data_IF_123347774760
#
_entry.id   IF_123347774760
#
_cell.length_a   1.000
_cell.length_b   1.000
_cell.length_c   1.000
_cell.angle_alpha   90.00
_cell.angle_beta   90.00
_cell.angle_gamma   90.00
#
_symmetry.space_group_name_H-M   'P 1'
#
loop_
_entity.id
_entity.type
_entity.pdbx_description
1 polymer ?
#
# COMPACT_ATOMS: atom_id res chain seq x y z
N UNK A 1 -29.37 33.73 7.03
CA UNK A 1 -29.73 32.66 7.65
C UNK A 1 -28.80 31.19 7.18
N UNK A 2 -29.22 31.02 5.98
CA UNK A 2 -28.64 29.80 5.55
C UNK A 2 -26.62 29.63 5.45
N UNK A 3 -25.57 30.62 5.30
CA UNK A 3 -24.29 30.59 5.49
C UNK A 3 -24.35 30.50 7.45
N UNK A 4 -25.11 30.44 8.13
CA UNK A 4 -24.54 30.64 9.43
C UNK A 4 -24.82 28.99 10.01
N UNK A 5 -26.40 28.62 9.49
CA UNK A 5 -26.29 26.71 9.76
C UNK A 5 -25.49 26.06 8.94
N UNK A 6 -24.74 26.41 8.13
CA UNK A 6 -23.96 25.49 7.03
C UNK A 6 -22.45 25.65 8.52
N UNK A 7 -22.23 26.89 8.73
CA UNK A 7 -21.04 26.73 9.40
C UNK A 7 -21.14 26.17 10.92
N UNK A 8 -22.21 26.04 11.31
CA UNK A 8 -22.38 25.11 12.41
C UNK A 8 -22.58 23.92 12.08
N UNK A 9 -23.21 23.68 10.92
CA UNK A 9 -23.08 21.80 10.45
C UNK A 9 -21.58 21.66 10.42
N UNK A 10 -20.21 22.39 9.86
CA UNK A 10 -19.46 22.29 9.63
C UNK A 10 -19.15 21.40 10.90
N UNK A 11 -18.67 22.52 11.86
CA UNK A 11 -18.39 23.01 13.04
C UNK A 11 -18.63 22.04 14.18
N UNK A 12 -19.75 21.32 13.91
CA UNK A 12 -20.60 20.57 14.74
C UNK A 12 -19.78 18.63 14.11
N UNK A 13 -19.63 18.77 12.69
CA UNK A 13 -19.43 17.37 11.78
C UNK A 13 -17.28 17.70 12.32
N UNK A 14 -16.60 18.52 12.20
CA UNK A 14 -15.49 18.47 12.63
C UNK A 14 -15.27 18.54 14.00
N UNK A 15 -15.77 19.05 15.26
CA UNK A 15 -16.08 18.44 16.79
C UNK A 15 -16.02 17.00 16.70
N UNK A 16 -17.36 16.40 16.03
CA UNK A 16 -17.59 14.79 16.80
C UNK A 16 -16.46 14.25 15.66
N UNK A 17 -15.70 13.92 14.40
CA UNK A 17 -14.56 13.92 14.20
C UNK A 17 -13.21 13.85 15.17
N UNK A 18 -13.04 14.93 15.92
CA UNK A 18 -12.00 15.36 16.90
C UNK A 18 -12.55 14.06 17.99
N UNK A 19 -13.78 14.15 18.51
CA UNK A 19 -13.95 13.86 19.96
C UNK A 19 -14.09 12.53 19.43
N UNK A 20 -14.71 11.53 18.41
CA UNK A 20 -15.25 9.83 18.31
C UNK A 20 -14.04 9.87 17.54
N UNK A 21 -12.86 10.28 16.69
CA UNK A 21 -11.79 9.55 15.88
C UNK A 21 -10.59 9.38 16.77
N UNK A 22 -10.57 10.68 17.78
CA UNK A 22 -8.97 10.81 18.34
C UNK A 22 -9.01 9.61 19.57
N UNK A 23 -10.03 8.99 20.04
CA UNK A 23 -10.44 7.67 21.17
C UNK A 23 -10.19 6.81 20.39
N UNK A 24 -10.62 6.26 19.04
CA UNK A 24 -10.78 5.05 18.30
C UNK A 24 -9.03 5.14 17.77
N UNK A 25 -8.30 6.20 17.24
CA UNK A 25 -6.86 6.35 16.76
C UNK A 25 -6.04 6.32 18.34
N UNK A 26 -6.35 6.62 19.07
CA UNK A 26 -5.37 6.38 20.39
C UNK A 26 -5.53 4.82 21.07
N UNK A 27 -7.11 4.23 21.08
CA UNK A 27 -7.03 2.68 21.21
C UNK A 27 -6.39 1.92 20.31
N UNK A 28 -6.11 2.22 18.95
CA UNK A 28 -5.08 0.86 18.31
C UNK A 28 -3.58 1.26 18.38
N UNK A 29 -3.43 2.35 18.86
CA UNK A 29 -1.72 3.02 18.66
C UNK A 29 -1.41 2.43 20.59
N UNK A 30 -2.11 2.57 21.61
CA UNK A 30 -2.24 2.56 22.70
C UNK A 30 -2.43 0.86 23.18
N UNK A 31 -3.36 -0.15 22.84
CA UNK A 31 -3.82 -1.04 22.75
C UNK A 31 -2.01 -1.76 23.26
N UNK A 32 -1.04 -1.64 22.06
CA UNK A 32 0.37 -2.05 22.56
C UNK A 32 0.68 -1.52 23.62
N UNK A 33 0.46 -0.26 23.81
CA UNK A 33 1.50 0.18 24.97
C UNK A 33 0.49 -0.49 26.11
N UNK A 34 -0.36 -0.23 26.36
CA UNK A 34 -1.56 -1.00 27.40
C UNK A 34 -0.75 -2.64 27.56
N UNK A 35 -0.44 -3.47 26.66
CA UNK A 35 -0.31 -4.34 26.79
C UNK A 35 1.01 -4.90 27.36
N UNK A 36 2.17 -3.39 26.89
CA UNK A 36 3.20 -3.79 27.34
C UNK A 36 3.83 -2.54 29.18
N UNK A 37 3.08 -1.92 29.67
CA UNK A 37 2.33 -1.76 30.59
C UNK A 37 2.25 -2.81 31.54
N UNK A 38 0.99 -3.74 31.02
CA UNK A 38 0.46 -4.94 31.84
C UNK A 38 1.57 -5.47 31.86
N UNK A 39 2.22 -6.30 31.05
CA UNK A 39 3.37 -7.03 31.22
C UNK A 39 4.47 -6.65 32.17
N UNK A 40 4.58 -5.05 32.04
CA UNK A 40 5.66 -4.44 33.02
C UNK A 40 5.23 -4.63 34.24
N UNK A 41 3.95 -4.05 34.71
CA UNK A 41 3.28 -4.54 35.88
C UNK A 41 3.15 -5.96 36.46
N UNK A 42 3.28 -6.60 35.71
CA UNK A 42 3.20 -8.14 36.21
C UNK A 42 4.37 -8.80 36.25
N UNK A 43 5.82 -8.14 35.43
CA UNK A 43 7.27 -8.46 35.97
C UNK A 43 7.32 -7.92 37.35
N UNK A 44 7.07 -6.58 37.43
CA UNK A 44 7.33 -6.05 38.37
C UNK A 44 6.60 -6.21 39.83
N UNK A 45 5.61 -7.24 39.67
CA UNK A 45 4.78 -7.86 40.98
C UNK A 45 5.44 -9.07 40.64
N UNK A 46 6.24 -9.45 40.05
CA UNK A 46 7.17 -11.05 39.63
C UNK A 46 8.11 -10.67 40.79
N UNK A 47 8.96 -9.49 40.56
CA UNK A 47 9.76 -8.91 40.74
C UNK A 47 9.91 -8.79 42.34
N UNK A 48 8.72 -8.36 43.03
CA UNK A 48 8.25 -8.12 44.40
C UNK A 48 8.38 -9.23 45.06
N UNK A 49 7.34 -10.12 44.38
CA UNK A 49 7.60 -11.65 45.11
C UNK A 49 8.61 -12.20 44.98
N UNK A 50 9.36 -12.45 43.86
CA UNK A 50 10.54 -12.81 44.41
C UNK A 50 11.94 -12.22 45.52
N UNK A 51 11.76 -10.86 45.68
CA UNK A 51 12.46 -9.75 46.67
C UNK A 51 11.99 -10.66 48.06
N UNK A 52 10.63 -10.76 48.32
CA UNK A 52 9.81 -11.32 49.37
C UNK A 52 9.99 -12.84 49.74
N UNK A 53 9.93 -13.46 48.89
CA UNK A 53 10.84 -14.89 48.95
C UNK A 53 11.98 -14.84 49.17
N UNK A 54 12.53 -13.76 48.85
CA UNK A 54 14.52 -14.03 49.06
C UNK A 54 14.96 -13.25 50.86
N UNK A 55 13.60 -12.35 51.02
CA UNK A 55 13.75 -11.74 52.22
C UNK A 55 13.60 -12.81 53.50
N UNK A 56 11.96 -13.75 53.02
CA UNK A 56 12.26 -14.93 53.97
C UNK A 56 13.35 -16.07 53.96
N UNK A 57 13.52 -15.96 52.59
CA UNK A 57 14.79 -17.26 52.70
C UNK A 57 15.73 -16.69 53.14
N UNK A 58 16.49 -15.58 53.50
CA UNK A 58 17.52 -14.85 54.24
C UNK A 58 17.29 -14.89 55.69
N UNK A 59 16.00 -14.48 56.35
CA UNK A 59 15.46 -15.04 57.59
C UNK A 59 15.76 -16.37 57.77
N UNK A 60 15.55 -17.35 56.58
CA UNK A 60 15.59 -19.08 57.31
C UNK A 60 17.26 -19.64 57.06
N UNK A 61 17.70 -18.53 56.25
CA UNK A 61 19.72 -19.31 55.88
C UNK A 61 20.61 -18.76 57.00
N UNK A 62 19.93 -17.66 57.55
CA UNK A 62 21.14 -17.79 59.27
C UNK A 62 21.53 -18.48 59.74
N UNK A 63 22.69 -19.18 59.31
CA UNK A 63 23.49 -20.00 60.33
C UNK A 63 23.88 -19.34 61.45
N UNK A 64 23.32 -19.90 62.64
CA UNK A 64 23.97 -19.07 63.99
C UNK A 64 25.41 -19.36 63.92
N UNK A 65 26.35 -18.70 64.45
CA UNK A 65 27.73 -18.79 64.91
C UNK A 65 27.70 -20.17 66.11
N UNK A 66 27.84 -21.33 65.74
CA UNK A 66 27.77 -22.15 66.71
C UNK A 66 27.09 -23.65 66.63
N UNK A 67 26.05 -23.43 65.33
CA UNK A 67 25.37 -24.49 64.43
C UNK A 67 26.26 -25.60 64.64
N UNK A 68 25.46 -26.98 65.10
CA UNK A 68 25.77 -28.48 64.85
C UNK A 68 25.85 -28.60 63.07
N UNK A 69 26.83 -29.62 62.91
CA UNK A 69 26.82 -29.99 61.60
C UNK A 69 25.70 -30.49 60.95
N UNK A 70 24.66 -31.54 61.58
CA UNK A 70 23.59 -31.60 61.09
C UNK A 70 22.75 -30.72 60.95
N UNK A 71 22.65 -29.67 61.29
CA UNK A 71 22.26 -28.30 60.92
C UNK A 71 22.37 -27.60 59.59
N UNK A 72 23.78 -27.64 59.76
CA UNK A 72 24.57 -26.90 58.41
C UNK A 72 24.32 -28.35 56.91
N UNK A 73 24.08 -29.75 57.15
CA UNK A 73 24.05 -30.40 56.31
C UNK A 73 22.68 -30.39 55.97
N UNK A 74 21.52 -30.11 56.67
CA UNK A 74 20.26 -29.79 56.42
C UNK A 74 20.18 -28.60 55.51
N UNK A 75 20.49 -27.38 55.87
CA UNK A 75 20.42 -26.03 55.40
C UNK A 75 21.09 -26.61 53.95
N UNK A 76 22.26 -27.27 53.57
CA UNK A 76 22.97 -27.33 52.60
C UNK A 76 22.51 -27.93 51.19
N UNK A 77 21.45 -29.36 51.73
CA UNK A 77 20.46 -29.95 51.17
C UNK A 77 19.73 -29.50 50.75
N UNK A 78 19.05 -28.49 51.45
CA UNK A 78 18.11 -28.18 51.59
C UNK A 78 18.29 -27.12 49.97
N UNK A 79 19.21 -25.61 49.90
CA UNK A 79 20.01 -25.43 49.28
C UNK A 79 20.23 -25.99 47.95
N UNK A 80 21.23 -26.98 47.94
CA UNK A 80 21.12 -27.99 46.81
C UNK A 80 19.76 -28.37 46.29
N UNK A 81 19.12 -28.81 46.88
CA UNK A 81 17.54 -28.70 46.06
C UNK A 81 16.94 -27.89 45.73
N UNK A 82 16.67 -26.53 46.12
CA UNK A 82 16.50 -25.41 45.81
C UNK A 82 17.30 -25.39 44.14
N UNK A 83 18.48 -25.17 43.92
CA UNK A 83 19.91 -24.98 42.96
C UNK A 83 19.00 -26.02 41.86
N UNK A 84 19.04 -27.26 42.07
CA UNK A 84 18.67 -28.07 40.99
C UNK A 84 17.03 -27.71 40.74
N UNK A 85 16.23 -27.23 41.62
CA UNK A 85 14.95 -27.22 40.82
C UNK A 85 14.79 -25.92 40.22
N UNK A 86 15.86 -24.68 40.33
CA UNK A 86 15.86 -23.21 40.06
C UNK A 86 16.76 -24.02 37.73
N UNK A 87 17.58 -24.68 38.04
CA UNK A 87 18.46 -24.93 36.81
C UNK A 87 17.38 -26.26 36.20
N UNK A 88 16.36 -26.81 36.67
CA UNK A 88 15.19 -27.72 36.08
C UNK A 88 14.35 -26.45 35.75
N UNK A 89 13.65 -25.51 36.43
CA UNK A 89 12.89 -24.45 35.58
C UNK A 89 13.48 -23.26 34.73
N UNK A 90 15.01 -22.69 34.79
CA UNK A 90 15.41 -22.42 33.89
C UNK A 90 15.93 -22.65 32.59
N UNK A 91 16.22 -24.45 32.57
CA UNK A 91 16.49 -24.97 31.26
C UNK A 91 14.56 -25.38 30.40
N UNK A 92 14.02 -25.11 31.08
CA UNK A 92 12.36 -25.32 30.96
C UNK A 92 12.37 -23.94 30.01
N UNK A 93 12.30 -22.56 31.00
CA UNK A 93 11.88 -21.50 30.23
C UNK A 93 12.88 -21.18 29.60
N UNK A 94 14.50 -21.89 29.41
CA UNK A 94 14.75 -21.83 28.14
C UNK A 94 14.49 -22.08 26.85
N UNK A 95 13.77 -23.59 26.83
CA UNK A 95 13.48 -24.39 25.93
C UNK A 95 12.02 -23.48 25.40
N UNK A 96 11.27 -23.35 26.30
CA UNK A 96 10.26 -22.50 25.82
C UNK A 96 10.44 -21.51 25.20
N UNK A 97 11.22 -20.50 25.57
CA UNK A 97 11.59 -19.12 25.13
C UNK A 97 12.49 -19.61 23.45
N UNK A 98 13.20 -20.79 23.42
CA UNK A 98 13.44 -20.97 22.24
C UNK A 98 12.81 -21.16 20.86
N UNK A 99 11.69 -22.24 21.46
CA UNK A 99 10.48 -22.55 21.30
C UNK A 99 9.42 -21.35 20.31
N UNK A 100 9.35 -20.03 21.07
CA UNK A 100 8.29 -19.54 20.71
C UNK A 100 9.61 -18.17 19.90
N UNK A 101 10.67 -17.84 19.80
CA UNK A 101 11.41 -17.93 18.93
C UNK A 101 11.42 -18.31 17.55
N UNK A 102 11.67 -19.39 17.73
CA UNK A 102 10.99 -20.20 16.34
C UNK A 102 10.33 -19.78 15.81
N UNK A 103 8.88 -20.04 16.12
CA UNK A 103 8.00 -19.44 15.87
C UNK A 103 7.15 -18.42 15.46
N UNK A 104 8.26 -17.06 16.43
CA UNK A 104 7.64 -15.66 15.87
C UNK A 104 8.44 -15.94 14.58
N UNK A 105 10.19 -16.14 14.30
CA UNK A 105 10.52 -15.78 13.39
C UNK A 105 9.73 -16.94 11.96
N UNK A 106 9.35 -18.05 11.97
CA UNK A 106 8.52 -18.28 10.97
C UNK A 106 6.79 -17.72 10.57
N UNK A 107 6.69 -17.46 11.45
CA UNK A 107 5.64 -16.52 11.11
C UNK A 107 5.93 -14.98 11.15
N UNK A 108 7.15 -14.14 11.31
CA UNK A 108 7.67 -13.01 10.09
C UNK A 108 7.86 -13.47 9.26
N UNK A 109 8.30 -14.66 8.75
CA UNK A 109 8.91 -15.09 7.30
C UNK A 109 7.74 -14.85 6.59
N UNK A 110 6.83 -16.27 7.00
CA UNK A 110 5.16 -15.52 6.31
C UNK A 110 5.09 -14.58 6.21
N UNK A 111 4.78 -14.03 7.03
CA UNK A 111 4.05 -12.57 6.82
C UNK A 111 5.31 -11.61 5.70
N UNK A 112 6.28 -11.82 5.92
CA UNK A 112 7.15 -10.69 4.30
C UNK A 112 6.88 -11.48 3.24
N UNK A 113 6.78 -13.05 3.28
CA UNK A 113 6.59 -13.56 2.01
C UNK A 113 5.34 -12.64 1.48
N UNK A 114 4.07 -13.08 2.57
CA UNK A 114 2.60 -12.59 1.64
C UNK A 114 2.69 -11.01 1.64
N UNK A 115 3.17 -10.24 2.11
CA UNK A 115 3.75 -9.28 1.81
C UNK A 115 4.18 -8.44 0.78
N UNK A 116 5.32 -9.01 -0.09
CA UNK A 116 6.05 -9.39 -0.85
C UNK A 116 5.20 -9.78 -2.16
N UNK A 117 4.60 -10.64 -1.68
CA UNK A 117 3.14 -11.29 -3.54
C UNK A 117 2.48 -10.27 -3.27
N UNK A 118 1.84 -9.74 -2.17
CA UNK A 118 0.93 -8.33 -2.25
C UNK A 118 1.50 -7.70 -2.90
N UNK A 119 2.91 -6.69 -2.56
CA UNK A 119 3.09 -5.43 -2.92
C UNK A 119 3.45 -5.73 -4.89
N UNK A 120 3.80 -7.10 -4.97
CA UNK A 120 4.40 -7.57 -6.28
C UNK A 120 3.01 -7.40 -7.44
N UNK A 121 2.13 -7.81 -7.29
CA UNK A 121 0.65 -8.07 -7.67
C UNK A 121 0.08 -6.65 -7.96
N UNK A 122 0.52 -5.24 -6.86
CA UNK A 122 -0.27 -4.29 -6.77
C UNK A 122 0.01 -3.57 -7.23
N UNK A 123 1.73 -3.98 -7.46
CA UNK A 123 2.54 -2.87 -8.66
C UNK A 123 2.50 -3.02 -10.06
N UNK A 124 2.22 -4.30 -10.36
CA UNK A 124 1.47 -4.84 -11.32
C UNK A 124 0.57 -4.52 -11.86
N UNK A 125 -0.68 -4.35 -10.99
CA UNK A 125 -1.79 -3.72 -11.23
C UNK A 125 -1.64 -2.04 -11.46
N UNK A 126 -1.20 -1.57 -10.53
CA UNK A 126 -0.48 0.46 -10.91
C UNK A 126 -0.08 0.20 -12.35
N UNK A 127 1.11 -0.78 -12.72
CA UNK A 127 1.69 -0.29 -13.51
C UNK A 127 0.62 -0.44 -14.92
N UNK A 128 -0.49 -1.49 -15.26
CA UNK A 128 -1.46 -1.62 -15.90
C UNK A 128 -2.13 -0.23 -16.18
N UNK A 129 -2.93 -0.33 -14.65
CA UNK A 129 -3.81 1.05 -14.69
C UNK A 129 -2.68 2.43 -15.02
N UNK A 130 -1.86 2.47 -14.94
CA UNK A 130 -0.62 4.07 -15.44
C UNK A 130 -0.87 3.73 -16.83
N UNK A 131 -0.21 2.56 -17.45
CA UNK A 131 -0.54 2.77 -19.25
C UNK A 131 -1.26 2.61 -19.62
N UNK A 132 -2.79 2.48 -19.09
CA UNK A 132 -4.04 2.67 -19.35
C UNK A 132 -4.24 3.82 -19.55
N UNK A 133 -4.00 4.86 -18.11
CA UNK A 133 -4.53 6.30 -18.45
C UNK A 133 -3.58 6.66 -19.32
N UNK A 134 -1.96 6.47 -19.50
CA UNK A 134 -1.36 7.01 -20.39
C UNK A 134 -1.76 6.81 -22.03
N UNK A 135 -2.03 6.14 -21.92
CA UNK A 135 -3.08 5.34 -23.17
C UNK A 135 -4.28 6.51 -23.95
N UNK A 136 -4.99 6.15 -22.54
CA UNK A 136 -6.09 7.63 -23.02
C UNK A 136 -6.15 8.76 -22.66
N UNK A 137 -4.93 9.31 -22.29
CA UNK A 137 -4.75 10.70 -22.22
C UNK A 137 -3.98 11.27 -23.64
N UNK A 138 -3.18 9.90 -24.06
CA UNK A 138 -2.58 10.08 -25.76
C UNK A 138 -3.59 10.45 -26.76
N UNK A 139 -4.84 9.46 -26.67
CA UNK A 139 -5.47 9.26 -27.29
C UNK A 139 -6.69 10.42 -27.09
N UNK A 140 -7.09 11.08 -26.35
CA UNK A 140 -7.92 12.51 -25.74
C UNK A 140 -6.84 13.81 -26.29
N UNK A 141 -5.25 13.61 -26.41
CA UNK A 141 -4.67 14.29 -27.48
C UNK A 141 -4.95 14.18 -28.71
N UNK A 142 -5.02 12.98 -29.77
CA UNK A 142 -4.97 12.87 -31.22
C UNK A 142 -6.54 13.21 -31.25
N UNK A 143 -7.66 12.74 -30.35
CA UNK A 143 -8.68 13.41 -30.48
C UNK A 143 -8.38 14.93 -30.56
N UNK A 144 -7.82 16.00 -29.65
CA UNK A 144 -8.20 17.39 -29.46
C UNK A 144 -7.33 18.40 -30.79
N UNK A 145 -6.30 17.74 -31.26
CA UNK A 145 -5.82 17.64 -32.44
C UNK A 145 -6.56 17.51 -34.10
N UNK A 146 -7.44 16.64 -33.88
CA UNK A 146 -7.96 15.73 -34.79
C UNK A 146 -9.68 17.28 -35.22
N UNK A 147 -10.18 17.24 -33.82
CA UNK A 147 -10.77 18.85 -33.91
C UNK A 147 -10.51 20.21 -34.55
N UNK A 148 -9.11 20.13 -34.06
CA UNK A 148 -8.10 21.17 -34.71
C UNK A 148 -7.70 21.20 -36.36
N UNK A 149 -7.64 20.08 -36.30
CA UNK A 149 -7.77 19.55 -38.33
C UNK A 149 -8.97 19.87 -38.85
N UNK A 150 -9.99 19.56 -37.58
CA UNK A 150 -11.69 20.19 -38.64
C UNK A 150 -11.52 21.39 -38.93
N UNK A 151 -11.25 22.00 -37.50
CA UNK A 151 -11.71 23.62 -37.74
C UNK A 151 -10.83 24.02 -38.61
N UNK A 152 -9.30 24.10 -39.25
CA UNK A 152 -8.14 24.69 -40.07
C UNK A 152 -8.90 24.30 -41.18
N UNK A 153 -9.60 22.67 -41.39
CA UNK A 153 -10.12 22.35 -42.52
C UNK A 153 -11.55 23.18 -42.95
N UNK A 154 -12.74 23.59 -42.22
CA UNK A 154 -13.63 24.48 -42.22
C UNK A 154 -12.81 26.16 -42.24
N UNK A 155 -11.84 26.37 -41.90
CA UNK A 155 -11.57 27.82 -42.28
C UNK A 155 -10.24 27.88 -43.53
N UNK A 156 -10.41 26.70 -44.50
CA UNK A 156 -9.90 26.58 -45.53
C UNK A 156 -8.06 26.58 -45.38
N UNK A 157 -7.66 26.74 -44.00
CA UNK A 157 -6.39 26.42 -43.84
C UNK A 157 -5.78 25.21 -44.08
N UNK A 158 -5.60 24.49 -45.47
CA UNK A 158 -5.10 23.64 -45.73
C UNK A 158 -3.68 23.24 -45.45
N UNK A 159 -2.66 24.10 -45.41
CA UNK A 159 -1.23 23.91 -45.35
C UNK A 159 -1.26 23.26 -43.93
N UNK A 160 -2.08 24.54 -42.81
CA UNK A 160 -1.97 24.05 -41.34
C UNK A 160 -2.61 22.35 -40.85
N UNK A 161 -3.58 22.34 -41.85
CA UNK A 161 -4.50 21.28 -41.32
C UNK A 161 -3.39 19.95 -41.80
N UNK A 162 -2.99 20.45 -42.76
CA UNK A 162 -1.99 19.25 -43.47
C UNK A 162 -0.90 18.74 -42.43
N UNK A 163 -0.24 19.81 -41.86
CA UNK A 163 1.19 19.16 -41.18
C UNK A 163 0.34 19.14 -39.60
N UNK A 164 -0.53 19.10 -39.48
CA UNK A 164 -0.90 18.67 -38.13
C UNK A 164 -1.54 17.01 -38.40
N UNK A 165 -2.11 16.83 -39.43
CA UNK A 165 -2.24 15.65 -39.98
C UNK A 165 -1.26 14.62 -39.83
N UNK A 166 0.02 15.63 -39.89
CA UNK A 166 1.54 14.89 -40.50
C UNK A 166 1.90 14.34 -38.60
N UNK A 167 1.52 15.49 -37.61
CA UNK A 167 1.77 15.01 -36.31
C UNK A 167 0.97 14.10 -35.70
N UNK A 168 0.07 14.13 -36.10
CA UNK A 168 -1.39 12.74 -35.73
C UNK A 168 -0.69 11.44 -36.54
N UNK A 169 -0.17 11.30 -37.44
CA UNK A 169 0.16 10.15 -38.09
C UNK A 169 1.61 9.55 -37.37
N UNK A 170 2.48 10.26 -36.75
CA UNK A 170 3.45 10.39 -36.37
C UNK A 170 3.21 10.04 -34.80
N UNK A 171 2.27 10.47 -34.12
CA UNK A 171 1.94 10.09 -32.86
C UNK A 171 1.55 8.71 -32.73
N UNK A 172 0.23 8.41 -33.41
CA UNK A 172 -0.55 7.23 -33.83
C UNK A 172 0.85 6.48 -33.87
N UNK A 173 1.56 6.34 -34.66
CA UNK A 173 2.80 5.62 -34.78
C UNK A 173 3.59 5.13 -33.48
N UNK A 174 4.13 6.37 -32.77
CA UNK A 174 4.65 5.78 -31.29
C UNK A 174 3.72 5.72 -30.34
N UNK A 175 2.13 5.47 -30.65
CA UNK A 175 1.20 4.93 -29.51
C UNK A 175 1.19 3.35 -29.72
N UNK A 176 1.27 2.57 -31.04
CA UNK A 176 1.11 1.50 -31.47
C UNK A 176 2.05 0.23 -30.32
N UNK A 177 3.49 1.13 -30.80
CA UNK A 177 4.47 0.04 -29.64
C UNK A 177 4.42 -0.08 -28.22
N UNK A 178 3.14 0.05 -27.84
CA UNK A 178 2.91 0.47 -25.91
C UNK A 178 1.66 -0.39 -25.88
N UNK A 179 0.84 -0.53 -27.36
CA UNK A 179 -0.18 -1.37 -27.14
C UNK A 179 -0.82 -2.92 -27.63
N UNK A 180 -2.10 -3.82 -27.50
CA UNK A 180 -1.97 -4.77 -27.67
C UNK A 180 -2.39 -4.90 -29.18
N UNK A 181 -2.12 -6.26 -29.09
CA UNK A 181 -2.32 -6.66 -31.31
C UNK A 181 -3.43 -6.02 -32.14
N UNK A 182 -4.65 -6.24 -30.94
CA UNK A 182 -6.24 -6.02 -31.86
C UNK A 182 -6.36 -4.58 -31.37
N UNK A 183 -5.48 -4.12 -30.63
CA UNK A 183 -5.88 -2.32 -30.43
C UNK A 183 -4.40 -1.87 -31.73
N UNK A 184 -3.45 -2.19 -32.02
CA UNK A 184 -2.58 -1.92 -33.01
C UNK A 184 -3.50 -1.89 -34.62
N UNK A 185 -4.44 -2.66 -35.07
CA UNK A 185 -5.15 -3.03 -36.36
C UNK A 185 -5.75 -1.89 -35.89
N UNK A 186 -6.60 -1.17 -34.85
CA UNK A 186 -7.04 -0.45 -34.42
C UNK A 186 -7.02 1.25 -35.37
N UNK A 187 -5.82 1.16 -34.49
CA UNK A 187 -4.74 2.42 -34.84
C UNK A 187 -4.06 2.66 -36.03
N UNK A 188 -3.94 1.30 -36.95
CA UNK A 188 -3.37 0.92 -38.05
C UNK A 188 -4.24 1.38 -39.27
N UNK A 189 -5.96 1.03 -38.83
CA UNK A 189 -7.05 1.80 -39.60
C UNK A 189 -7.17 3.58 -39.56
N UNK A 190 -6.84 3.70 -38.59
CA UNK A 190 -7.09 5.06 -37.91
C UNK A 190 -6.20 5.89 -38.60
N UNK A 191 -4.53 5.40 -38.85
CA UNK A 191 -3.59 6.08 -39.24
C UNK A 191 -3.80 5.88 -41.20
N UNK A 192 -4.42 4.98 -41.52
CA UNK A 192 -4.39 4.56 -42.98
C UNK A 192 -5.75 5.54 -43.96
N UNK A 193 -6.75 5.57 -42.34
CA UNK A 193 -7.75 6.45 -42.69
C UNK A 193 -7.56 8.03 -42.91
N UNK A 194 -6.20 8.92 -41.63
CA UNK A 194 -5.78 9.98 -41.37
C UNK A 194 -5.29 10.12 -43.18
N UNK A 195 -4.10 9.55 -43.70
CA UNK A 195 -3.26 9.46 -44.68
C UNK A 195 -3.96 9.57 -45.98
N UNK A 196 -5.43 9.09 -45.72
CA UNK A 196 -6.85 9.11 -46.89
C UNK A 196 -7.09 10.74 -47.13
N UNK A 197 -7.67 11.02 -45.47
CA UNK A 197 -8.05 12.16 -45.21
C UNK A 197 -7.08 13.73 -45.80
N UNK A 198 -5.76 13.22 -45.50
CA UNK A 198 -4.44 14.39 -46.16
C UNK A 198 -4.67 14.25 -47.78
N UNK A 199 -4.70 13.23 -48.17
CA UNK A 199 -4.63 12.97 -49.60
C UNK A 199 -5.94 13.70 -50.66
N UNK A 200 -7.44 14.13 -49.51
CA UNK A 200 -8.54 14.15 -50.24
C UNK A 200 -8.78 15.75 -49.72
N UNK A 201 -8.21 16.28 -48.93
CA UNK A 201 -7.60 17.71 -48.36
C UNK A 201 -7.87 19.09 -49.25
N UNK A 202 -7.18 18.27 -50.38
CA UNK A 202 -6.78 19.46 -51.80
C UNK A 202 -7.76 19.05 -53.11
N UNK A 203 -8.29 17.90 -53.00
CA UNK A 203 -9.50 17.08 -54.27
C UNK A 203 -10.53 17.03 -53.89
N UNK A 204 -10.98 16.58 -52.69
CA UNK A 204 -12.01 16.25 -52.06
C UNK A 204 -12.13 16.72 -50.60
N UNK A 205 -12.46 18.30 -50.25
CA UNK A 205 -12.70 18.62 -48.93
C UNK A 205 -13.92 18.42 -48.37
N UNK A 206 -14.73 17.81 -48.81
CA UNK A 206 -16.24 17.54 -47.89
C UNK A 206 -15.71 16.20 -47.21
N UNK A 207 -15.00 15.12 -48.51
CA UNK A 207 -14.88 13.56 -48.07
C UNK A 207 -13.55 13.84 -47.19
N UNK A 208 -12.57 14.21 -46.84
CA UNK A 208 -11.61 14.93 -46.03
C UNK A 208 -12.16 15.20 -44.75
N UNK A 209 -13.31 15.89 -44.29
CA UNK A 209 -13.67 16.46 -43.72
C UNK A 209 -14.90 15.28 -43.18
N UNK A 210 -14.95 14.50 -43.36
CA UNK A 210 -16.14 13.52 -42.94
C UNK A 210 -15.04 12.45 -42.79
N UNK A 211 -14.14 12.15 -42.99
CA UNK A 211 -13.31 11.25 -42.61
C UNK A 211 -12.39 11.58 -41.78
N UNK A 212 -12.21 13.13 -41.02
CA UNK A 212 -11.51 13.78 -40.00
C UNK A 212 -12.38 13.04 -38.96
N UNK A 213 -13.96 13.44 -39.18
CA UNK A 213 -15.14 13.56 -38.01
C UNK A 213 -15.46 12.30 -37.19
N UNK A 214 -15.24 11.08 -38.70
CA UNK A 214 -15.58 9.46 -38.54
C UNK A 214 -14.48 9.36 -37.64
N UNK A 215 -12.92 9.51 -37.41
CA UNK A 215 -11.93 9.58 -37.16
C UNK A 215 -12.16 10.32 -35.46
N UNK A 216 -12.50 10.97 -35.19
CA UNK A 216 -12.82 11.28 -34.25
C UNK A 216 -13.66 10.62 -33.65
N UNK A 217 -14.64 9.90 -33.23
CA UNK A 217 -15.93 9.20 -33.08
C UNK A 217 -14.88 7.86 -32.84
N UNK A 218 -14.21 7.11 -34.22
CA UNK A 218 -13.41 5.87 -34.21
C UNK A 218 -12.17 5.82 -32.96
N UNK A 219 -11.83 6.95 -32.93
CA UNK A 219 -10.38 7.04 -31.66
C UNK A 219 -11.36 6.85 -30.67
N UNK A 220 -12.13 7.84 -30.10
CA UNK A 220 -12.87 8.09 -28.72
C UNK A 220 -13.74 6.55 -28.74
N UNK A 221 -13.86 5.78 -29.72
CA UNK A 221 -14.08 4.25 -28.88
C UNK A 221 -12.92 3.47 -28.40
N UNK A 222 -11.89 3.49 -29.30
CA UNK A 222 -10.45 2.82 -29.38
C UNK A 222 -9.85 3.39 -27.50
N UNK A 223 -10.22 4.51 -27.20
CA UNK A 223 -9.65 5.07 -26.30
C UNK A 223 -10.95 4.58 -24.42
N UNK A 224 -11.37 4.19 -24.97
CA UNK A 224 -12.85 3.39 -23.86
C UNK A 224 -13.14 2.06 -24.13
N UNK A 225 -11.83 1.39 -24.77
CA UNK A 225 -11.65 0.05 -25.02
C UNK A 225 -10.81 -0.52 -23.39
N UNK A 226 -11.13 -1.34 -22.57
CA UNK A 226 -10.38 -2.04 -21.80
C UNK A 226 -9.30 -2.66 -22.21
#
# INVERSE_FOLDING_TARGET
>A
MRAVIIGIVIFVGLGAAGYFGVPFLIEQKTGGLRAEVKDLRQRLENAEVFIRKEEEARKSVRIESGADAATITRVVNALSSKVAELESSVRTDFSAADAAVKEQKSATEAALKKQAEALEKESEELLTQLRGAVFKTRMEEVRGRLLKVKTDLLAKNIGTADAEIGVLVETLEKVKDSVSPEMKKSLDAAQASLKKARGEMTTDLPSAMKRVDLLWHEIGKISNTP
#
